data_IF_828090821350
#
_entry.id   IF_828090821350
#
_cell.length_a   1.000
_cell.length_b   1.000
_cell.length_c   1.000
_cell.angle_alpha   90.00
_cell.angle_beta   90.00
_cell.angle_gamma   90.00
#
_symmetry.space_group_name_H-M   'P 1'
#
loop_
_entity.id
_entity.type
_entity.pdbx_description
1 polymer ?
#
# COMPACT_ATOMS: atom_id res chain seq x y z
N UNK A 1 -10.16 -30.70 -2.46
CA UNK A 1 -9.74 -29.40 -2.30
C UNK A 1 -9.38 -28.95 -0.95
N UNK A 2 -8.59 -28.29 -0.27
CA UNK A 2 -7.53 -28.37 0.88
C UNK A 2 -8.92 -27.78 1.65
N UNK A 3 -9.35 -28.22 3.01
CA UNK A 3 -9.88 -27.23 3.67
C UNK A 3 -9.46 -25.69 3.70
N UNK A 4 -8.20 -25.62 3.68
CA UNK A 4 -7.51 -23.70 3.28
C UNK A 4 -8.26 -23.15 2.33
N UNK A 5 -8.13 -24.02 1.18
CA UNK A 5 -8.97 -23.24 -0.12
C UNK A 5 -10.44 -23.33 -0.10
N UNK A 6 -11.06 -23.67 0.39
CA UNK A 6 -12.21 -23.69 0.99
C UNK A 6 -12.79 -22.43 1.55
N UNK A 7 -12.18 -22.11 2.58
CA UNK A 7 -12.09 -20.95 3.96
C UNK A 7 -11.76 -19.72 2.74
N UNK A 8 -10.26 -19.66 2.01
CA UNK A 8 -10.06 -18.66 1.18
C UNK A 8 -11.81 -18.81 0.20
N UNK A 9 -11.59 -19.98 -0.28
CA UNK A 9 -13.19 -19.08 -1.34
C UNK A 9 -13.96 -18.45 -1.05
N UNK A 10 -14.32 -19.19 0.46
CA UNK A 10 -15.94 -18.48 1.30
C UNK A 10 -15.49 -17.13 1.66
N UNK A 11 -14.31 -17.13 2.12
CA UNK A 11 -14.19 -15.35 2.21
C UNK A 11 -14.10 -14.57 1.47
N UNK A 12 -13.41 -14.79 0.01
CA UNK A 12 -13.05 -14.39 -0.89
C UNK A 12 -14.60 -13.97 -1.44
N UNK A 13 -15.76 -15.19 -1.69
CA UNK A 13 -17.08 -14.96 -2.31
C UNK A 13 -17.98 -14.10 -1.11
N UNK A 14 -18.20 -14.20 0.18
CA UNK A 14 -18.43 -12.63 1.37
C UNK A 14 -17.87 -11.29 0.84
N UNK A 15 -16.61 -11.45 0.70
CA UNK A 15 -16.17 -10.10 0.08
C UNK A 15 -16.70 -9.68 -1.26
N UNK A 16 -16.40 -10.71 -1.99
CA UNK A 16 -17.08 -10.35 -3.92
C UNK A 16 -18.81 -9.60 -3.77
N UNK A 17 -19.75 -9.69 -2.52
CA UNK A 17 -21.09 -9.21 -2.61
C UNK A 17 -21.07 -8.25 -1.85
N UNK A 18 -20.15 -7.68 -0.92
CA UNK A 18 -20.64 -6.10 -0.64
C UNK A 18 -19.66 -5.15 -0.24
N UNK A 19 -18.28 -5.38 -0.78
CA UNK A 19 -17.62 -3.98 -0.57
C UNK A 19 -17.44 -3.54 -1.50
N UNK A 20 -18.09 -2.87 -2.09
CA UNK A 20 -18.28 -1.58 -2.75
C UNK A 20 -17.15 -0.70 -2.14
N UNK A 21 -15.96 -0.66 -2.85
CA UNK A 21 -15.03 0.28 -2.49
C UNK A 21 -14.93 1.38 -2.75
N UNK A 22 -15.09 2.20 -1.57
CA UNK A 22 -15.73 4.18 -1.99
C UNK A 22 -14.95 4.35 -2.69
N UNK A 23 -13.17 3.82 -2.81
CA UNK A 23 -12.17 4.28 -3.50
C UNK A 23 -12.23 4.59 -5.06
N UNK A 24 -13.10 3.39 -5.39
CA UNK A 24 -13.12 3.01 -7.33
C UNK A 24 -14.46 3.91 -7.57
N UNK A 25 -15.38 4.41 -7.01
CA UNK A 25 -16.38 5.94 -7.42
C UNK A 25 -15.53 7.29 -7.79
N UNK A 26 -14.53 7.27 -6.39
CA UNK A 26 -13.97 8.16 -6.56
C UNK A 26 -12.96 8.79 -7.50
N UNK A 27 -12.16 7.65 -8.17
CA UNK A 27 -10.67 7.82 -9.00
C UNK A 27 -11.26 8.29 -10.18
N UNK A 28 -12.05 7.73 -10.69
CA UNK A 28 -12.60 8.18 -12.12
C UNK A 28 -12.67 10.05 -12.50
N UNK A 29 -13.51 10.34 -11.51
CA UNK A 29 -13.49 11.59 -11.20
C UNK A 29 -12.00 12.37 -10.88
N UNK A 30 -11.39 11.85 -10.23
CA UNK A 30 -10.36 12.74 -9.68
C UNK A 30 -9.24 12.61 -10.99
N UNK A 31 -9.20 11.45 -11.98
CA UNK A 31 -8.42 11.23 -12.72
C UNK A 31 -8.79 12.63 -13.98
N UNK A 32 -9.99 12.79 -14.25
CA UNK A 32 -10.99 13.27 -15.41
C UNK A 32 -10.15 14.58 -14.87
N UNK A 33 -10.40 15.01 -13.69
CA UNK A 33 -10.14 16.70 -13.07
C UNK A 33 -8.69 16.79 -13.20
N UNK A 34 -7.37 15.65 -12.96
CA UNK A 34 -5.85 16.14 -13.26
C UNK A 34 -6.20 16.07 -15.05
N UNK A 35 -6.50 15.34 -15.76
CA UNK A 35 -6.46 15.64 -16.96
C UNK A 35 -6.70 16.83 -17.58
N UNK A 36 -7.93 17.52 -16.73
CA UNK A 36 -8.31 18.68 -17.44
C UNK A 36 -7.45 19.88 -17.20
N UNK A 37 -6.41 19.63 -15.96
CA UNK A 37 -5.55 20.19 -15.56
C UNK A 37 -4.31 20.32 -16.91
N UNK A 38 -3.47 19.10 -16.98
CA UNK A 38 -2.73 19.29 -17.99
C UNK A 38 -3.20 19.31 -19.61
N UNK A 39 -4.62 19.69 -19.37
CA UNK A 39 -4.86 20.13 -20.73
C UNK A 39 -4.23 21.67 -21.19
N UNK A 40 -4.76 22.31 -20.35
CA UNK A 40 -4.26 23.87 -19.79
C UNK A 40 -2.71 24.03 -19.65
N UNK A 41 -2.31 23.00 -18.49
CA UNK A 41 -0.66 23.21 -18.38
C UNK A 41 -0.31 21.99 -18.91
N UNK A 42 0.30 21.46 -19.76
CA UNK A 42 0.53 20.08 -20.12
C UNK A 42 1.98 20.25 -19.27
N UNK A 43 2.74 20.68 -18.65
CA UNK A 43 4.27 20.21 -17.80
C UNK A 43 3.75 20.62 -15.99
N UNK A 44 2.49 20.86 -16.10
CA UNK A 44 2.03 20.66 -14.65
C UNK A 44 2.36 19.50 -13.79
N UNK A 45 3.60 19.57 -13.09
CA UNK A 45 3.70 18.08 -12.08
C UNK A 45 3.06 17.30 -11.19
N UNK A 46 2.29 19.07 -10.63
CA UNK A 46 1.43 18.56 -9.69
C UNK A 46 0.34 17.18 -10.30
N UNK A 47 -0.36 17.91 -11.20
CA UNK A 47 -1.17 16.94 -11.98
C UNK A 47 -0.60 15.75 -12.66
N UNK A 48 0.67 15.42 -12.83
CA UNK A 48 1.14 14.14 -13.14
C UNK A 48 2.24 13.67 -12.57
N UNK A 49 1.83 13.65 -11.29
CA UNK A 49 2.41 12.73 -10.32
C UNK A 49 0.79 12.38 -9.71
N UNK A 50 -0.21 13.35 -9.39
CA UNK A 50 -1.48 12.67 -8.99
C UNK A 50 -2.29 11.44 -10.18
N UNK A 51 -2.11 11.48 -11.18
CA UNK A 51 -2.45 10.81 -12.48
C UNK A 51 -1.29 9.59 -12.50
N UNK A 52 0.05 9.71 -12.20
CA UNK A 52 0.53 9.02 -11.74
C UNK A 52 0.58 7.71 -10.57
N UNK A 53 -0.35 8.28 -9.79
CA UNK A 53 -0.57 7.14 -8.67
C UNK A 53 -2.02 6.95 -8.56
N UNK A 54 -2.43 7.42 -9.12
CA UNK A 54 -4.37 7.38 -9.71
C UNK A 54 -4.14 6.37 -10.50
N UNK A 55 -3.06 6.25 -11.44
CA UNK A 55 -3.38 4.98 -12.55
C UNK A 55 -2.88 4.19 -11.82
N UNK A 56 -2.05 3.78 -10.41
CA UNK A 56 -1.76 2.69 -9.67
C UNK A 56 -2.51 2.48 -9.29
N UNK A 57 -3.01 2.99 -7.98
CA UNK A 57 -4.55 2.83 -7.34
C UNK A 57 -5.72 2.00 -8.48
N UNK A 58 -5.76 2.18 -9.75
CA UNK A 58 -6.64 1.66 -10.56
C UNK A 58 -6.04 0.95 -11.39
N UNK A 59 -4.85 -0.19 -11.00
CA UNK A 59 -4.04 -1.25 -11.50
C UNK A 59 -4.02 -1.21 -13.42
N UNK A 60 -3.75 0.08 -13.11
CA UNK A 60 -3.53 0.95 -15.28
C UNK A 60 -1.79 0.93 -15.18
N UNK A 61 -1.07 0.49 -14.69
CA UNK A 61 0.63 0.34 -14.71
C UNK A 61 1.21 1.29 -15.65
N UNK A 62 0.56 0.39 -17.13
CA UNK A 62 1.30 1.49 -17.95
C UNK A 62 0.99 2.69 -18.20
N UNK A 63 -0.31 3.12 -17.89
CA UNK A 63 -0.51 4.61 -17.61
C UNK A 63 0.11 5.51 -16.37
N UNK A 64 0.47 4.26 -15.75
CA UNK A 64 1.16 5.21 -14.13
C UNK A 64 2.61 5.54 -14.68
N UNK A 65 3.52 4.60 -15.63
CA UNK A 65 4.67 4.35 -15.82
C UNK A 65 4.39 5.99 -16.95
N UNK A 66 3.98 6.31 -18.28
CA UNK A 66 3.56 6.82 -19.00
C UNK A 66 3.41 8.52 -18.39
N UNK A 67 2.70 8.26 -17.16
CA UNK A 67 2.65 9.44 -16.45
C UNK A 67 4.15 10.04 -15.69
N UNK A 68 4.40 8.90 -15.03
CA UNK A 68 5.99 8.87 -14.11
C UNK A 68 7.23 9.72 -15.12
N UNK A 69 7.25 8.79 -16.05
CA UNK A 69 8.20 9.57 -17.51
C UNK A 69 7.97 10.80 -17.83
N UNK A 70 6.68 11.31 -17.77
CA UNK A 70 6.96 12.50 -18.30
C UNK A 70 6.82 13.67 -16.81
N UNK A 71 6.43 12.90 -15.87
CA UNK A 71 6.86 13.63 -14.85
C UNK A 71 8.05 14.06 -14.24
N UNK A 72 8.99 12.81 -14.79
CA UNK A 72 10.74 12.73 -14.86
C UNK A 72 11.41 13.92 -15.71
N UNK A 73 11.03 13.69 -16.77
CA UNK A 73 11.33 14.18 -17.57
C UNK A 73 11.21 15.67 -17.38
N UNK A 74 10.16 16.51 -16.79
CA UNK A 74 9.82 17.60 -16.99
C UNK A 74 10.63 18.30 -15.49
N UNK A 75 10.79 17.02 -14.75
CA UNK A 75 11.76 17.47 -13.25
C UNK A 75 12.73 17.57 -13.66
N UNK A 76 13.60 16.77 -14.60
CA UNK A 76 15.23 16.71 -14.83
C UNK A 76 15.03 18.07 -15.67
N UNK A 77 13.85 18.66 -16.66
CA UNK A 77 14.67 19.74 -17.33
C UNK A 77 14.16 20.66 -16.43
N UNK A 78 13.67 20.99 -15.84
CA UNK A 78 13.55 21.82 -14.60
C UNK A 78 14.55 22.02 -13.32
N UNK A 79 15.55 20.76 -13.08
CA UNK A 79 16.19 20.64 -12.42
C UNK A 79 15.61 20.09 -10.76
N UNK A 80 14.26 19.99 -10.72
CA UNK A 80 13.27 19.40 -9.80
C UNK A 80 13.39 18.65 -9.05
N UNK A 81 14.91 18.06 -8.15
CA UNK A 81 15.02 16.65 -7.63
C UNK A 81 14.45 16.88 -6.45
N UNK A 82 13.84 17.77 -5.64
CA UNK A 82 13.02 17.37 -4.41
C UNK A 82 11.52 17.53 -5.04
N UNK A 83 10.69 17.31 -5.56
CA UNK A 83 9.97 17.20 -5.87
C UNK A 83 9.76 16.05 -7.45
N UNK A 84 9.79 16.81 -8.72
CA UNK A 84 9.30 15.92 -10.09
C UNK A 84 10.57 14.90 -9.77
N UNK A 85 11.60 15.18 -9.83
CA UNK A 85 12.28 13.28 -9.71
C UNK A 85 12.38 12.54 -8.86
N UNK A 86 11.63 13.26 -8.00
CA UNK A 86 11.91 12.26 -6.29
C UNK A 86 10.41 11.41 -6.53
N UNK A 87 9.32 11.73 -6.90
CA UNK A 87 8.09 11.21 -7.20
C UNK A 87 7.71 10.61 -8.44
N UNK A 88 8.72 10.86 -9.41
CA UNK A 88 8.74 10.24 -10.44
C UNK A 88 9.41 8.92 -10.24
N UNK A 89 10.36 8.88 -9.45
CA UNK A 89 11.08 7.67 -9.18
C UNK A 89 10.19 6.72 -8.29
N UNK A 90 9.43 7.47 -7.38
CA UNK A 90 8.73 6.44 -6.22
C UNK A 90 7.45 6.40 -6.64
N UNK A 91 6.94 6.38 -8.15
CA UNK A 91 5.99 6.07 -8.83
C UNK A 91 6.03 5.14 -9.57
N UNK A 92 7.35 5.64 -10.12
CA UNK A 92 7.73 4.21 -11.90
C UNK A 92 8.14 2.99 -10.86
N UNK A 93 8.64 3.03 -9.73
CA UNK A 93 9.64 1.94 -8.54
C UNK A 93 8.44 1.06 -8.29
N UNK A 94 6.79 1.62 -7.63
CA UNK A 94 5.64 0.89 -7.82
C UNK A 94 5.19 0.34 -9.03
N UNK A 95 5.18 0.95 -9.93
CA UNK A 95 4.62 0.24 -11.10
C UNK A 95 5.06 -0.50 -11.43
N UNK A 96 6.79 -0.48 -11.80
CA UNK A 96 7.77 -1.99 -11.86
C UNK A 96 7.67 -2.93 -11.45
N UNK A 97 7.23 -2.62 -9.70
CA UNK A 97 7.03 -3.49 -8.70
C UNK A 97 5.74 -4.48 -9.23
N UNK A 98 4.63 -3.65 -9.72
CA UNK A 98 3.21 -4.25 -9.74
C UNK A 98 3.30 -5.45 -11.33
N UNK A 99 4.28 -4.56 -11.70
CA UNK A 99 4.73 -5.78 -13.66
C UNK A 99 5.72 -6.70 -13.01
N UNK A 100 6.16 -6.85 -11.93
CA UNK A 100 7.64 -7.76 -11.75
C UNK A 100 8.47 -7.75 -12.47
N UNK A 101 8.86 -6.47 -13.07
CA UNK A 101 9.88 -5.75 -13.34
C UNK A 101 11.28 -5.82 -12.28
N UNK A 102 12.36 -6.30 -12.34
CA UNK A 102 13.90 -5.78 -11.07
C UNK A 102 14.39 -4.74 -11.33
N UNK A 103 13.86 -3.35 -12.42
CA UNK A 103 14.39 -2.66 -12.46
C UNK A 103 13.86 -1.44 -11.57
N UNK A 104 12.47 -1.82 -11.21
CA UNK A 104 12.01 -1.25 -9.74
C UNK A 104 12.70 -0.71 -8.69
N UNK A 105 14.17 -1.66 -8.33
CA UNK A 105 14.87 -1.34 -6.97
C UNK A 105 15.55 -0.16 -7.62
N UNK A 106 16.03 0.06 -8.85
CA UNK A 106 16.94 1.15 -9.25
C UNK A 106 16.63 2.79 -9.21
N UNK A 107 14.99 1.89 -9.22
CA UNK A 107 13.94 3.93 -9.50
C UNK A 107 13.98 3.95 -7.72
N UNK A 108 13.39 2.96 -6.69
CA UNK A 108 13.31 2.94 -5.17
C UNK A 108 14.91 3.64 -4.96
N UNK A 109 15.82 2.68 -5.13
CA UNK A 109 17.39 3.41 -4.86
C UNK A 109 17.33 4.71 -5.47
N UNK A 110 16.83 5.28 -6.28
CA UNK A 110 17.26 7.12 -6.26
C UNK A 110 16.39 7.69 -5.38
N UNK A 111 15.26 7.36 -5.05
CA UNK A 111 14.39 7.87 -4.41
C UNK A 111 14.39 7.95 -3.27
N UNK A 112 14.95 6.92 -2.79
CA UNK A 112 15.33 6.86 -1.29
C UNK A 112 17.06 7.95 -1.17
N UNK A 113 17.40 7.70 -1.69
CA UNK A 113 19.00 8.76 -2.02
C UNK A 113 18.22 10.72 -1.70
N UNK A 114 17.41 10.40 -2.44
CA UNK A 114 16.60 11.71 -2.47
C UNK A 114 16.21 12.07 -1.17
N UNK A 115 15.27 11.51 -1.33
CA UNK A 115 14.51 11.68 0.25
C UNK A 115 15.22 11.72 1.67
N UNK A 116 15.97 10.86 1.82
CA UNK A 116 16.76 11.15 2.69
C UNK A 116 17.82 12.52 2.49
N UNK A 117 17.91 12.80 1.40
CA UNK A 117 19.00 14.16 1.35
C UNK A 117 18.26 15.16 1.84
N UNK A 118 16.74 15.03 1.43
CA UNK A 118 15.81 16.23 1.68
C UNK A 118 15.12 16.16 3.45
N UNK A 119 15.55 14.84 4.02
CA UNK A 119 14.94 14.28 5.39
C UNK A 119 13.21 14.64 5.09
N UNK A 120 12.82 13.66 3.94
CA UNK A 120 11.39 13.92 3.34
C UNK A 120 10.88 12.59 3.94
N UNK A 121 10.68 12.69 5.35
CA UNK A 121 9.99 11.23 5.95
C UNK A 121 8.55 10.77 5.33
N UNK A 122 8.04 11.83 4.60
CA UNK A 122 6.62 11.39 4.39
C UNK A 122 6.74 10.28 2.83
N UNK A 123 7.92 10.74 1.75
CA UNK A 123 8.60 10.21 0.75
C UNK A 123 9.32 8.77 1.23
N UNK A 124 10.33 8.60 2.06
CA UNK A 124 10.44 7.45 3.17
C UNK A 124 9.68 6.49 3.32
N UNK A 125 8.55 6.64 3.89
CA UNK A 125 7.60 5.54 3.98
C UNK A 125 7.25 5.10 3.08
N UNK A 126 6.97 5.76 1.50
CA UNK A 126 6.00 5.50 0.65
C UNK A 126 7.37 4.79 -0.16
N UNK A 127 8.58 4.71 -0.34
CA UNK A 127 9.99 3.87 -0.39
C UNK A 127 9.69 2.67 0.11
N UNK A 128 9.90 2.77 1.19
CA UNK A 128 10.39 1.58 1.97
C UNK A 128 9.22 0.41 1.89
N UNK A 129 8.07 0.96 1.81
CA UNK A 129 6.80 -0.33 1.86
C UNK A 129 7.19 -0.68 0.38
N UNK A 130 7.77 0.41 -0.83
CA UNK A 130 8.22 -0.16 -2.22
C UNK A 130 9.19 -1.27 -1.65
N UNK A 131 10.07 -1.05 -1.20
CA UNK A 131 11.53 -1.73 -1.10
C UNK A 131 11.22 -3.12 -0.24
N UNK A 132 9.90 -3.00 0.44
CA UNK A 132 9.35 -4.36 1.20
C UNK A 132 8.71 -4.92 -0.13
N UNK A 133 8.00 -4.38 -0.94
CA UNK A 133 7.10 -4.94 -1.69
C UNK A 133 8.13 -5.67 -2.39
N UNK A 134 9.16 -5.14 -3.13
CA UNK A 134 9.79 -5.41 -3.70
C UNK A 134 10.90 -6.79 -3.56
N UNK A 135 11.37 -7.02 -2.85
CA UNK A 135 11.77 -7.34 -1.54
C UNK A 135 10.48 -9.17 -1.52
N UNK A 136 9.85 -9.08 -0.98
CA UNK A 136 8.60 -10.10 -1.00
C UNK A 136 7.96 -10.52 -2.00
N UNK A 137 7.58 -10.18 -3.23
CA UNK A 137 6.79 -10.55 -4.15
C UNK A 137 7.89 -10.68 -5.44
N UNK A 138 9.01 -10.25 -5.53
CA UNK A 138 9.68 -10.22 -6.94
C UNK A 138 10.74 -11.43 -5.94
N UNK A 139 11.43 -11.06 -4.99
CA UNK A 139 12.67 -12.11 -4.49
C UNK A 139 12.29 -13.42 -3.38
N UNK A 140 11.07 -13.10 -2.91
CA UNK A 140 10.32 -13.91 -1.80
C UNK A 140 11.33 -14.13 -0.49
N UNK A 141 12.38 -12.90 -0.18
CA UNK A 141 13.27 -12.23 0.66
C UNK A 141 11.76 -11.22 1.67
N UNK A 142 11.71 -12.54 2.79
CA UNK A 142 10.70 -12.14 3.95
C UNK A 142 11.24 -11.49 4.82
N UNK A 143 12.86 -11.78 5.12
CA UNK A 143 13.43 -11.04 5.68
C UNK A 143 13.50 -9.61 5.63
N UNK A 144 14.46 -9.29 4.59
CA UNK A 144 14.13 -8.33 3.85
C UNK A 144 13.15 -7.31 3.67
N UNK A 145 12.05 -8.24 3.36
CA UNK A 145 10.81 -7.14 3.32
C UNK A 145 10.48 -7.05 4.81
N UNK A 146 10.30 -7.48 5.68
CA UNK A 146 10.37 -7.27 7.06
C UNK A 146 10.58 -5.95 7.53
N UNK A 147 12.23 -5.94 7.27
CA UNK A 147 13.08 -5.08 7.31
C UNK A 147 12.81 -3.81 7.30
N UNK A 148 12.43 -3.54 5.69
CA UNK A 148 12.15 -2.46 4.58
C UNK A 148 10.85 -1.93 5.22
N UNK A 149 9.89 -2.91 5.61
CA UNK A 149 8.44 -2.62 6.20
C UNK A 149 8.46 -1.86 7.90
N UNK A 150 9.56 -2.43 8.64
CA UNK A 150 9.46 -1.78 9.98
C UNK A 150 10.61 -0.31 9.50
N UNK A 151 11.17 -0.55 9.06
CA UNK A 151 11.77 1.27 8.75
C UNK A 151 11.02 1.79 8.26
N UNK A 152 9.77 1.60 7.27
CA UNK A 152 8.52 2.27 6.85
C UNK A 152 7.80 2.81 8.15
N UNK A 153 7.47 2.02 9.38
CA UNK A 153 6.69 2.66 10.40
C UNK A 153 8.06 3.40 11.16
N UNK A 154 8.93 3.34 11.29
CA UNK A 154 9.38 4.30 11.97
C UNK A 154 9.50 5.68 11.39
N UNK A 155 9.88 5.53 9.86
CA UNK A 155 9.33 6.91 9.53
C UNK A 155 7.92 7.23 9.47
N UNK A 156 6.53 6.41 9.19
CA UNK A 156 5.38 7.28 9.57
C UNK A 156 5.20 7.74 10.84
N UNK A 157 5.64 7.19 11.59
CA UNK A 157 5.75 7.68 13.25
C UNK A 157 6.53 9.13 13.11
N UNK A 158 7.46 9.44 12.19
CA UNK A 158 8.23 10.79 12.30
C UNK A 158 7.43 11.67 11.40
N UNK A 159 6.44 11.03 10.61
CA UNK A 159 5.74 12.41 9.59
C UNK A 159 4.06 12.17 9.95
N UNK A 160 3.61 11.45 11.18
CA UNK A 160 2.78 11.22 11.28
C UNK A 160 1.13 10.84 10.57
N UNK A 161 1.93 10.02 9.88
CA UNK A 161 1.32 9.07 8.66
C UNK A 161 0.58 7.68 8.74
N UNK A 162 -0.71 7.84 9.88
CA UNK A 162 -1.19 6.77 10.63
C UNK A 162 -2.03 5.77 9.00
N UNK A 163 -2.59 6.34 7.91
CA UNK A 163 -2.94 5.65 7.29
C UNK A 163 -1.78 4.36 6.25
N UNK A 164 -0.34 4.73 6.33
CA UNK A 164 0.59 4.27 5.42
C UNK A 164 1.38 3.14 6.52
N UNK A 165 0.71 3.82 8.36
CA UNK A 165 1.57 2.45 9.19
C UNK A 165 0.42 1.67 8.88
N UNK A 166 -0.85 1.39 8.75
CA UNK A 166 -1.93 0.53 8.51
C UNK A 166 -1.35 -0.16 7.48
N UNK A 167 -0.75 0.16 6.28
CA UNK A 167 -0.86 -0.58 5.44
C UNK A 167 0.85 -1.31 5.34
N UNK A 168 1.65 -0.51 6.04
CA UNK A 168 2.90 -1.13 6.49
C UNK A 168 2.73 -2.66 7.28
N UNK A 169 1.69 -2.45 8.81
CA UNK A 169 1.63 -3.24 9.62
C UNK A 169 0.66 -4.40 8.54
N UNK A 170 -0.30 -3.89 7.37
CA UNK A 170 -0.86 -5.00 6.99
C UNK A 170 -0.03 -6.04 5.92
N UNK A 171 1.30 -5.71 5.28
CA UNK A 171 2.00 -6.29 5.00
C UNK A 171 3.26 -7.14 5.21
N UNK A 172 3.04 -6.65 6.58
CA UNK A 172 4.20 -7.38 7.69
C UNK A 172 2.88 -8.35 8.53
N UNK A 173 1.76 -8.23 8.81
CA UNK A 173 0.80 -9.15 8.79
C UNK A 173 0.22 -10.66 8.22
N UNK A 174 0.90 -10.14 6.60
CA UNK A 174 0.28 -11.09 5.19
C UNK A 174 1.99 -11.49 5.35
N UNK A 175 3.12 -10.91 5.68
CA UNK A 175 4.15 -12.45 5.64
C UNK A 175 3.77 -13.38 6.72
N UNK A 176 3.53 -12.84 8.04
CA UNK A 176 3.03 -13.90 9.15
C UNK A 176 1.94 -14.56 8.73
N UNK A 177 1.07 -14.56 7.98
CA UNK A 177 -0.06 -15.25 7.71
C UNK A 177 0.66 -16.55 6.42
N UNK A 178 1.23 -16.04 5.23
CA UNK A 178 1.96 -16.83 4.68
C UNK A 178 2.60 -17.90 4.98
N UNK A 179 3.69 -17.36 6.21
CA UNK A 179 4.37 -18.70 6.59
C UNK A 179 3.74 -19.98 8.19
N UNK A 180 2.12 -19.36 7.77
CA UNK A 180 1.11 -19.65 9.37
C UNK A 180 1.71 -19.88 10.46
N UNK A 181 2.57 -18.40 10.92
CA UNK A 181 3.31 -17.84 11.90
C UNK A 181 2.14 -16.98 13.02
N UNK A 182 1.78 -17.52 14.09
CA UNK A 182 0.61 -16.19 14.54
C UNK A 182 1.10 -14.92 15.40
N UNK A 183 2.26 -14.95 14.93
CA UNK A 183 2.93 -13.42 15.21
C UNK A 183 2.23 -12.71 14.90
N UNK A 184 1.80 -12.78 13.61
CA UNK A 184 1.02 -12.13 12.66
C UNK A 184 -0.15 -11.38 13.73
N UNK A 185 -0.46 -11.84 14.35
CA UNK A 185 -1.90 -11.42 15.47
C UNK A 185 -1.62 -9.80 16.01
N UNK A 186 -0.29 -9.53 16.88
CA UNK A 186 -0.17 -8.40 17.05
C UNK A 186 -0.20 -7.33 16.05
N UNK A 187 0.25 -7.41 14.74
CA UNK A 187 0.26 -6.52 13.63
C UNK A 187 -1.30 -6.15 13.40
N UNK A 188 -1.82 -7.38 13.14
CA UNK A 188 -3.12 -7.38 13.18
C UNK A 188 -4.23 -6.69 13.86
N UNK A 189 -4.14 -6.78 15.04
CA UNK A 189 -4.99 -5.87 16.13
C UNK A 189 -4.35 -4.49 15.94
N UNK A 190 -3.10 -3.89 15.70
CA UNK A 190 -2.98 -2.90 15.55
C UNK A 190 -3.56 -1.75 14.54
N UNK A 191 -3.61 -3.00 13.55
CA UNK A 191 -4.50 -2.50 12.27
C UNK A 191 -5.93 -2.36 12.58
N UNK A 192 -6.86 -3.35 13.59
CA UNK A 192 -8.02 -2.86 14.12
C UNK A 192 -7.91 -1.67 15.02
N UNK A 193 -6.96 -0.83 15.43
CA UNK A 193 -7.21 -0.13 16.84
C UNK A 193 -7.16 0.94 15.71
N UNK A 194 -5.94 0.89 15.03
CA UNK A 194 -6.26 2.15 13.36
C UNK A 194 -7.26 2.53 13.12
N UNK A 195 -7.99 1.39 12.88
CA UNK A 195 -9.17 1.30 12.02
C UNK A 195 -10.18 2.22 12.65
N UNK A 196 -10.30 2.02 13.93
CA UNK A 196 -11.05 2.82 14.95
C UNK A 196 -10.60 4.18 15.06
N UNK A 197 -9.07 4.51 15.55
CA UNK A 197 -8.67 5.89 15.75
C UNK A 197 -9.12 6.35 13.79
N UNK A 198 -9.26 5.91 13.59
CA UNK A 198 -9.47 6.84 12.19
C UNK A 198 -10.37 6.35 11.33
N UNK A 199 -11.69 6.06 11.74
CA UNK A 199 -13.32 5.90 12.25
C UNK A 199 -13.00 5.44 10.04
N UNK A 200 -11.84 4.16 10.11
CA UNK A 200 -11.94 3.72 8.51
C UNK A 200 -12.29 2.23 8.86
N UNK A 201 -13.68 2.26 8.71
CA UNK A 201 -14.57 0.98 8.49
C UNK A 201 -13.75 -0.22 7.25
N UNK A 202 -12.86 0.19 6.22
CA UNK A 202 -12.18 -0.59 5.73
C UNK A 202 -10.96 -1.09 6.74
N UNK A 203 -10.12 -0.32 7.72
CA UNK A 203 -9.14 -1.14 8.39
C UNK A 203 -9.30 -1.61 9.59
N UNK A 204 -11.01 -1.48 10.08
CA UNK A 204 -11.00 -2.11 11.06
C UNK A 204 -11.51 -3.57 10.85
N UNK A 205 -12.23 -3.75 9.32
CA UNK A 205 -12.29 -4.99 8.63
C UNK A 205 -10.90 -5.88 8.50
N UNK A 206 -10.20 -4.93 7.57
CA UNK A 206 -8.71 -5.74 7.70
C UNK A 206 -8.18 -6.47 9.16
N UNK A 207 -8.57 -5.51 9.31
CA UNK A 207 -7.71 -5.87 10.97
C UNK A 207 -8.54 -7.03 11.39
N UNK A 208 -9.51 -7.19 11.67
CA UNK A 208 -10.40 -8.17 12.14
C UNK A 208 -10.11 -9.49 11.33
N UNK A 209 -10.21 -9.34 10.14
CA UNK A 209 -10.25 -10.44 8.68
C UNK A 209 -8.60 -11.59 9.44
N UNK A 210 -8.03 -10.87 9.44
CA UNK A 210 -5.70 -10.91 9.50
C UNK A 210 -6.18 -11.54 10.78
N UNK A 211 -6.87 -10.98 11.85
CA UNK A 211 -6.89 -11.46 13.66
C UNK A 211 -7.70 -12.65 13.31
N UNK A 212 -8.56 -12.59 13.04
CA UNK A 212 -9.53 -13.90 13.08
C UNK A 212 -8.96 -15.51 12.38
N UNK A 213 -8.00 -14.95 11.49
CA UNK A 213 -7.20 -16.09 11.10
C UNK A 213 -5.78 -16.38 11.87
N UNK A 214 -5.19 -15.70 12.33
CA UNK A 214 -4.16 -15.70 13.75
C UNK A 214 -5.25 -16.54 14.76
N UNK A 215 -6.13 -16.64 15.27
CA UNK A 215 -6.87 -16.87 16.12
C UNK A 215 -7.00 -18.51 15.61
N UNK A 216 -7.30 -18.50 14.49
CA UNK A 216 -7.47 -19.97 13.83
C UNK A 216 -6.28 -20.89 14.04
N UNK A 217 -5.30 -20.01 13.98
CA UNK A 217 -3.67 -20.51 13.95
C UNK A 217 -3.58 -21.37 15.39
N UNK A 218 -3.84 -20.31 16.46
CA UNK A 218 -3.79 -20.36 17.78
C UNK A 218 -4.77 -21.26 18.35
N UNK A 219 -5.68 -21.78 17.26
CA UNK A 219 -6.80 -22.82 17.90
C UNK A 219 -7.98 -22.19 19.11
N UNK A 220 -7.59 -20.54 18.93
CA UNK A 220 -8.77 -19.86 19.86
C UNK A 220 -9.68 -19.31 19.10
N UNK A 221 -10.61 -20.61 18.75
CA UNK A 221 -12.16 -20.41 18.09
C UNK A 221 -13.04 -19.42 18.65
N UNK A 222 -13.01 -19.23 19.90
CA UNK A 222 -13.97 -18.30 20.13
C UNK A 222 -13.79 -17.16 20.14
N UNK A 223 -12.45 -16.51 19.87
CA UNK A 223 -12.34 -15.18 19.56
C UNK A 223 -12.19 -15.12 18.09
N UNK A 224 -12.22 -16.20 17.17
CA UNK A 224 -12.63 -15.67 15.91
C UNK A 224 -13.97 -15.31 15.51
N UNK A 225 -14.83 -16.17 16.37
CA UNK A 225 -16.33 -15.76 16.33
C UNK A 225 -17.05 -14.08 17.22
N UNK A 226 -15.93 -14.12 18.10
CA UNK A 226 -16.44 -12.83 18.82
C UNK A 226 -15.49 -11.41 18.05
N UNK A 227 -14.55 -11.48 17.06
CA UNK A 227 -14.48 -10.56 15.72
C UNK A 227 -15.03 -10.53 15.10
N UNK A 228 -15.63 -11.67 14.01
CA UNK A 228 -16.34 -11.59 13.51
C UNK A 228 -18.10 -11.50 13.75
N UNK A 229 -18.46 -11.56 15.02
CA UNK A 229 -19.88 -11.05 15.48
C UNK A 229 -20.01 -9.32 15.61
N UNK A 230 -18.63 -8.87 16.22
CA UNK A 230 -18.61 -7.83 16.42
C UNK A 230 -19.09 -6.27 14.74
N UNK A 231 -18.61 -7.47 14.07
CA UNK A 231 -18.90 -6.90 12.88
C UNK A 231 -20.69 -6.68 12.69
N UNK A 232 -21.37 -7.79 13.29
CA UNK A 232 -22.69 -7.47 13.14
C UNK A 232 -23.31 -6.38 14.05
N UNK A 233 -22.94 -5.93 15.07
CA UNK A 233 -23.44 -4.77 15.63
C UNK A 233 -23.03 -3.23 15.57
N UNK A 234 -21.90 -3.13 14.11
CA UNK A 234 -21.34 -2.00 14.54
C UNK A 234 -21.77 -1.35 12.91
N UNK A 235 -22.60 -2.39 12.14
CA UNK A 235 -22.66 -1.58 11.03
C UNK A 235 -24.14 -0.99 11.22
#
# INVERSE_FOLDING_TARGET
>A
MNLKLKYILIIFLIIGIQVRIPAQETILPAIQQQEQILKRNPEDMRALKELCFLYLHKADYHKAIEYGERLFKIGYEKQDYKFGILYAHIGLGQAYIMLGDSTAINHLGQAKLLAESEKNDSALCSIYNGMGLYASNIHRDYYSALHYFFEGIEATHRCQYQELEAILLGNISSIYYLKDDPTGLTYSLQIYELGHQLNSAYLIFIGALNASYMYYLLHEYDMIRLYLIYKKLNL
#
